data_IF_693460657845
#
_entry.id   IF_693460657845
#
_cell.length_a   1.000
_cell.length_b   1.000
_cell.length_c   1.000
_cell.angle_alpha   90.00
_cell.angle_beta   90.00
_cell.angle_gamma   90.00
#
_symmetry.space_group_name_H-M   'P 1'
#
loop_
_entity.id
_entity.type
_entity.pdbx_description
1 polymer ?
#
# COMPACT_ATOMS: atom_id res chain seq x y z
N UNK A 1 -6.37 -4.92 6.30
CA UNK A 1 -5.68 -4.22 5.49
C UNK A 1 -4.22 -4.45 5.19
N UNK A 2 -3.60 -4.90 6.33
CA UNK A 2 -2.32 -5.38 6.06
C UNK A 2 -1.89 -6.63 5.43
N UNK A 3 -3.18 -7.85 5.25
CA UNK A 3 -2.89 -8.84 4.64
C UNK A 3 -2.86 -8.67 3.26
N UNK A 4 -3.65 -7.84 2.76
CA UNK A 4 -4.01 -6.86 1.43
C UNK A 4 -2.93 -6.11 1.02
N UNK A 5 -1.96 -5.85 1.72
CA UNK A 5 -0.60 -4.87 1.44
C UNK A 5 0.06 -6.45 1.67
N UNK A 6 0.44 -7.34 1.90
CA UNK A 6 1.41 -8.61 1.70
C UNK A 6 0.71 -9.15 0.61
N UNK A 7 -0.60 -8.98 0.56
CA UNK A 7 -1.05 -9.94 -0.69
C UNK A 7 -0.54 -8.89 -2.07
N UNK A 8 -0.77 -7.97 -2.32
CA UNK A 8 -0.41 -6.85 -3.05
C UNK A 8 0.64 -7.04 -3.53
N UNK A 9 2.06 -7.24 -2.46
CA UNK A 9 3.51 -7.20 -3.04
C UNK A 9 3.78 -8.05 -3.24
N UNK A 10 3.20 -9.33 -2.82
CA UNK A 10 4.04 -10.94 -3.38
C UNK A 10 3.31 -10.76 -4.78
N UNK A 11 2.40 -10.61 -4.96
CA UNK A 11 1.55 -11.09 -5.99
C UNK A 11 2.17 -9.91 -7.98
N UNK A 12 2.70 -8.69 -7.17
CA UNK A 12 3.63 -8.24 -7.65
C UNK A 12 5.00 -7.77 -8.07
N UNK A 13 5.84 -8.66 -7.64
CA UNK A 13 7.08 -7.93 -7.39
C UNK A 13 8.18 -6.98 -7.77
N UNK A 14 7.37 -6.29 -9.13
CA UNK A 14 8.26 -5.27 -9.30
C UNK A 14 7.74 -3.88 -8.71
N UNK A 15 6.37 -3.97 -8.37
CA UNK A 15 5.48 -3.63 -7.83
C UNK A 15 6.39 -3.00 -6.48
N UNK A 16 6.50 -4.37 -5.52
CA UNK A 16 7.50 -4.44 -4.43
C UNK A 16 8.52 -3.40 -4.32
N UNK A 17 9.33 -4.25 -5.29
CA UNK A 17 10.73 -3.81 -5.67
C UNK A 17 10.83 -2.20 -5.87
N UNK A 18 9.85 -0.99 -6.80
CA UNK A 18 9.82 -0.10 -6.72
C UNK A 18 8.84 0.73 -5.63
N UNK A 19 8.01 0.46 -4.78
CA UNK A 19 7.34 0.86 -3.99
C UNK A 19 8.26 0.44 -2.58
N UNK A 20 9.45 -0.65 -2.37
CA UNK A 20 9.96 -1.23 -0.86
C UNK A 20 10.25 0.46 -0.57
N UNK A 21 11.15 1.34 -1.19
CA UNK A 21 11.52 3.10 -0.34
C UNK A 21 10.61 3.43 0.33
N UNK A 22 9.58 3.27 -0.40
CA UNK A 22 8.72 4.24 0.50
C UNK A 22 8.01 3.36 1.21
N UNK A 23 7.31 2.53 1.27
CA UNK A 23 6.58 1.61 2.03
C UNK A 23 7.30 0.81 3.24
N UNK A 24 8.38 0.59 2.82
CA UNK A 24 9.19 0.30 4.24
C UNK A 24 8.70 1.51 5.68
N UNK A 25 9.38 2.57 5.31
CA UNK A 25 9.27 3.58 6.63
C UNK A 25 8.10 3.80 7.36
N UNK A 26 6.83 3.37 6.05
CA UNK A 26 5.40 3.66 6.50
C UNK A 26 5.12 2.24 7.61
N UNK A 27 5.62 1.14 7.09
CA UNK A 27 5.55 -0.04 7.96
C UNK A 27 6.50 -0.19 9.04
N UNK A 28 7.23 0.13 9.17
CA UNK A 28 7.81 0.72 10.34
C UNK A 28 7.54 1.21 11.52
N UNK A 29 6.73 2.63 11.20
CA UNK A 29 5.89 3.20 11.55
C UNK A 29 5.30 2.88 12.02
N UNK A 30 4.04 1.71 11.13
CA UNK A 30 2.78 0.99 11.48
C UNK A 30 3.00 0.04 12.94
N UNK A 31 4.04 -0.65 12.61
CA UNK A 31 4.97 -1.44 14.35
C UNK A 31 4.56 -0.53 15.36
N UNK A 32 5.80 0.49 15.37
CA UNK A 32 5.98 0.99 16.28
C UNK A 32 4.62 1.41 17.08
N UNK A 33 3.32 2.27 15.97
CA UNK A 33 2.28 2.45 16.71
C UNK A 33 1.58 1.29 17.40
N UNK A 34 1.92 0.18 16.58
CA UNK A 34 0.58 -1.35 16.74
C UNK A 34 1.22 -1.70 18.63
N UNK A 35 2.96 -1.28 18.50
CA UNK A 35 3.43 -1.48 19.83
C UNK A 35 2.56 -0.71 21.08
N UNK A 36 3.14 0.71 20.34
CA UNK A 36 2.36 1.83 21.29
C UNK A 36 0.94 1.44 21.78
N UNK A 37 0.24 1.48 20.61
CA UNK A 37 -1.60 0.94 20.76
C UNK A 37 -2.28 -0.37 22.04
N UNK A 38 -1.20 -1.38 21.57
CA UNK A 38 -1.14 -2.73 22.08
C UNK A 38 -0.81 -2.41 23.60
N UNK A 39 0.18 -1.82 23.94
CA UNK A 39 0.80 -1.55 25.59
C UNK A 39 -0.56 -0.45 26.30
N UNK A 40 -0.81 0.38 24.99
CA UNK A 40 -2.21 0.97 25.98
C UNK A 40 -3.17 0.40 26.33
N UNK A 41 -3.65 -0.60 25.05
CA UNK A 41 -5.29 -1.69 25.31
C UNK A 41 -4.84 -1.90 26.32
N UNK A 42 -3.44 -2.66 26.43
CA UNK A 42 -2.84 -3.99 27.73
C UNK A 42 -3.20 -3.36 29.35
N UNK A 43 -3.22 -2.22 28.85
CA UNK A 43 -2.94 -1.14 30.15
C UNK A 43 -4.23 -0.66 30.55
N UNK A 44 -5.21 -0.60 29.41
CA UNK A 44 -6.59 -0.47 30.51
C UNK A 44 -7.29 -2.28 31.03
N UNK A 45 -6.72 -2.73 30.35
CA UNK A 45 -7.77 -4.10 30.18
C UNK A 45 -6.86 -4.04 31.94
N UNK A 46 -5.19 -4.33 31.99
CA UNK A 46 -5.02 -4.35 33.51
C UNK A 46 -5.38 -3.40 34.63
N UNK A 47 -5.85 -2.08 34.32
CA UNK A 47 -6.80 -1.49 34.72
C UNK A 47 -8.03 -1.85 34.46
N UNK A 48 -8.56 -2.25 34.90
CA UNK A 48 -10.38 -2.76 34.17
C UNK A 48 -10.90 -1.98 35.42
N UNK A 49 -10.56 -2.67 36.88
CA UNK A 49 -10.90 -2.31 38.29
C UNK A 49 -11.04 -1.15 38.50
N UNK A 50 -10.07 -0.13 38.13
CA UNK A 50 -9.81 1.60 38.00
C UNK A 50 -10.56 2.29 36.77
N UNK A 51 -11.13 1.37 35.87
CA UNK A 51 -11.64 2.50 34.76
C UNK A 51 -12.87 1.98 35.52
N UNK A 52 -13.48 1.17 36.19
CA UNK A 52 -14.31 0.70 36.31
C UNK A 52 -15.42 1.52 37.63
N UNK A 53 -14.41 2.25 38.20
CA UNK A 53 -14.50 3.28 39.11
C UNK A 53 -14.40 4.53 38.74
N UNK A 54 -14.05 4.80 37.87
CA UNK A 54 -13.97 6.43 36.82
C UNK A 54 -15.40 6.87 36.50
N UNK A 55 -15.51 7.98 36.62
CA UNK A 55 -16.57 8.52 36.41
C UNK A 55 -17.13 8.44 34.83
N UNK A 56 -18.22 8.65 34.37
CA UNK A 56 -19.05 8.35 33.09
C UNK A 56 -18.01 8.66 32.03
N UNK A 57 -17.61 10.35 32.70
CA UNK A 57 -17.27 11.12 31.74
C UNK A 57 -15.81 11.01 30.84
N UNK A 58 -15.63 10.28 32.04
CA UNK A 58 -13.70 10.45 32.17
C UNK A 58 -13.41 8.97 31.86
N UNK A 59 -14.42 7.65 31.63
CA UNK A 59 -14.23 6.58 31.28
C UNK A 59 -14.59 6.54 29.66
N UNK A 60 -15.48 7.80 29.48
CA UNK A 60 -15.91 7.71 27.96
C UNK A 60 -14.37 8.13 26.66
N UNK A 61 -14.05 9.60 27.49
CA UNK A 61 -12.64 9.99 27.39
C UNK A 61 -11.89 8.82 27.02
N UNK A 62 -11.46 8.49 27.73
CA UNK A 62 -10.20 6.93 27.61
C UNK A 62 -10.59 6.35 26.96
N UNK A 63 -11.78 5.81 26.15
CA UNK A 63 -12.50 4.83 25.38
C UNK A 63 -12.43 5.41 24.19
N UNK A 64 -12.63 6.50 24.06
CA UNK A 64 -12.44 7.36 22.95
C UNK A 64 -11.19 7.66 22.16
N UNK A 65 -10.26 7.93 23.30
CA UNK A 65 -8.78 8.06 22.91
C UNK A 65 -8.37 6.67 22.17
N UNK A 66 -8.93 5.67 22.91
CA UNK A 66 -8.69 3.94 22.52
C UNK A 66 -9.09 3.53 21.32
N UNK A 67 -10.12 4.17 20.98
CA UNK A 67 -10.94 3.92 19.55
C UNK A 67 -10.47 4.97 18.31
N UNK A 68 -10.02 6.01 18.42
CA UNK A 68 -9.53 6.99 17.72
C UNK A 68 -8.05 6.43 17.47
N UNK A 69 -7.15 5.68 18.31
CA UNK A 69 -5.88 5.31 17.99
C UNK A 69 -5.81 3.72 17.02
N UNK A 70 -6.72 2.98 17.33
CA UNK A 70 -6.95 2.41 16.51
C UNK A 70 -7.61 2.85 15.17
N UNK A 71 -8.28 3.28 15.31
CA UNK A 71 -8.78 3.86 13.97
C UNK A 71 -7.54 5.01 12.75
N UNK A 72 -6.42 5.25 13.64
CA UNK A 72 -5.33 6.17 13.29
C UNK A 72 -4.43 4.78 12.68
N UNK A 73 -4.34 3.75 13.26
CA UNK A 73 -3.52 2.50 12.62
C UNK A 73 -4.25 2.05 11.35
N UNK A 74 -5.70 1.85 11.25
CA UNK A 74 -6.23 1.12 10.25
C UNK A 74 -6.40 2.32 9.12
N UNK A 75 -6.07 3.72 9.27
CA UNK A 75 -6.07 4.85 8.26
C UNK A 75 -4.52 4.84 7.49
N UNK A 76 -3.51 4.43 8.14
CA UNK A 76 -2.35 4.24 8.30
C UNK A 76 -1.87 3.26 7.22
N UNK A 77 -2.03 2.05 7.44
CA UNK A 77 -2.21 0.90 6.81
C UNK A 77 -3.04 1.01 5.80
N UNK A 78 -4.07 1.56 5.76
CA UNK A 78 -4.89 1.71 3.79
C UNK A 78 -4.34 2.62 3.44
N UNK A 79 -3.52 3.58 3.87
CA UNK A 79 -2.74 4.75 2.86
C UNK A 79 -1.60 3.73 2.33
N UNK A 80 -0.92 3.18 3.07
CA UNK A 80 0.32 2.44 2.53
C UNK A 80 -0.11 1.31 1.17
N UNK A 81 -1.68 0.85 1.48
CA UNK A 81 -2.42 -0.10 0.32
C UNK A 81 -2.40 0.74 -0.88
N UNK A 82 -2.89 1.76 -0.73
CA UNK A 82 -3.01 3.10 -1.40
C UNK A 82 -1.76 3.10 -2.69
N UNK A 83 -0.94 3.72 -1.62
CA UNK A 83 0.58 3.94 -2.49
C UNK A 83 1.01 2.45 -3.21
N UNK A 84 0.71 1.49 -2.55
CA UNK A 84 1.28 -0.17 -3.44
C UNK A 84 0.36 0.32 -4.86
N UNK A 85 -0.86 0.37 -4.47
CA UNK A 85 -2.20 0.06 -5.91
C UNK A 85 -1.66 0.83 -6.68
N UNK A 86 -1.37 2.62 -6.72
CA UNK A 86 -1.16 3.62 -7.41
C UNK A 86 0.06 3.46 -8.32
N UNK A 87 1.49 2.73 -7.30
CA UNK A 87 2.51 2.21 -7.83
C UNK A 87 2.41 1.10 -8.71
N UNK A 88 1.32 0.17 -8.46
CA UNK A 88 1.16 -0.51 -9.69
C UNK A 88 0.58 -0.40 -10.73
N UNK A 89 -0.56 0.35 -10.66
CA UNK A 89 -1.21 1.22 -11.69
C UNK A 89 0.19 2.00 -12.74
N UNK A 90 0.68 2.70 -12.45
CA UNK A 90 1.83 3.57 -12.48
C UNK A 90 2.80 2.48 -13.50
N UNK A 91 3.14 1.26 -12.96
CA UNK A 91 4.00 0.84 -13.41
C UNK A 91 3.30 -0.09 -14.89
N UNK A 92 2.31 -0.78 -15.12
CA UNK A 92 1.45 -0.56 -15.83
C UNK A 92 1.47 -0.10 -16.53
N UNK A 93 1.00 1.33 -16.55
CA UNK A 93 0.27 1.98 -17.84
C UNK A 93 2.01 2.00 -17.92
N UNK A 94 3.06 2.58 -17.81
CA UNK A 94 4.27 2.41 -18.34
C UNK A 94 4.74 1.10 -19.16
N UNK A 95 3.86 0.19 -18.92
CA UNK A 95 4.73 -1.34 -19.63
C UNK A 95 3.90 -1.38 -20.87
N UNK A 96 2.23 -0.90 -20.74
CA UNK A 96 1.60 -0.97 -22.03
C UNK A 96 2.04 0.20 -22.92
N UNK A 97 3.03 1.41 -22.79
CA UNK A 97 3.12 2.21 -23.21
C UNK A 97 4.37 1.82 -24.24
N UNK A 98 5.54 1.13 -22.99
CA UNK A 98 6.52 0.56 -23.52
C UNK A 98 6.15 -0.38 -25.11
N UNK A 99 4.68 -1.45 -24.52
CA UNK A 99 4.93 -2.10 -25.39
C UNK A 99 3.63 -1.83 -26.91
N UNK A 100 3.67 -0.61 -26.64
CA UNK A 100 2.77 0.02 -27.90
C UNK A 100 3.77 0.59 -28.59
N UNK A 101 5.06 1.26 -28.54
CA UNK A 101 5.99 1.44 -29.05
C UNK A 101 6.87 0.66 -29.43
N UNK A 102 6.83 -0.54 -28.89
CA UNK A 102 7.69 -1.66 -29.27
C UNK A 102 6.54 -2.48 -30.69
N UNK A 103 5.79 -2.74 -30.62
CA UNK A 103 4.92 -3.16 -31.50
C UNK A 103 4.38 -2.00 -32.89
N UNK A 104 4.55 -0.69 -32.74
CA UNK A 104 4.66 0.20 -33.57
C UNK A 104 5.71 0.60 -34.51
N UNK A 105 7.05 -0.03 -33.82
CA UNK A 105 8.22 -0.28 -34.56
C UNK A 105 8.38 -0.98 -35.48
N UNK A 106 7.79 -2.79 -34.57
CA UNK A 106 7.59 -3.68 -35.67
C UNK A 106 6.89 -3.88 -37.02
N UNK A 107 5.91 -2.82 -36.55
CA UNK A 107 4.91 -2.62 -37.77
C UNK A 107 5.93 -1.95 -38.55
N UNK A 108 6.29 -1.16 -38.39
CA UNK A 108 6.91 0.25 -39.13
C UNK A 108 7.97 -0.60 -40.00
N UNK A 109 9.09 -1.53 -39.32
CA UNK A 109 10.21 -2.04 -39.99
C UNK A 109 9.34 -3.65 -40.81
N UNK A 110 8.18 -3.92 -40.62
CA UNK A 110 7.69 -5.25 -41.53
C UNK A 110 7.06 -4.24 -43.11
N UNK A 111 6.92 -2.94 -42.64
CA UNK A 111 6.12 -2.25 -44.23
C UNK A 111 7.62 -1.81 -44.67
N UNK A 112 8.77 -0.99 -44.03
CA UNK A 112 9.94 -0.86 -45.00
C UNK A 112 10.28 -2.41 -45.51
N UNK A 113 10.15 -3.47 -45.28
CA UNK A 113 10.76 -4.84 -45.81
C UNK A 113 9.80 -4.56 -46.76
N UNK A 114 8.63 -4.66 -46.54
CA UNK A 114 7.08 -4.84 -47.75
C UNK A 114 7.21 -3.96 -49.12
N UNK A 115 7.93 -2.72 -48.49
CA UNK A 115 8.05 -2.21 -49.89
C UNK A 115 9.43 -2.20 -50.29
N UNK A 116 10.46 -2.97 -49.83
CA UNK A 116 11.80 -2.94 -50.43
C UNK A 116 11.23 -4.13 -51.11
N UNK A 117 10.54 -5.38 -51.20
CA UNK A 117 10.47 -6.25 -51.78
C UNK A 117 9.47 -5.71 -52.84
N UNK A 118 8.62 -5.14 -52.69
CA UNK A 118 7.98 -4.57 -54.14
C UNK A 118 8.61 -3.83 -54.87
N UNK A 119 9.50 -3.68 -54.51
CA UNK A 119 10.68 -2.66 -55.60
C UNK A 119 11.56 -3.57 -56.03
N UNK A 120 11.68 -5.07 -55.88
CA UNK A 120 12.69 -6.10 -56.53
C UNK A 120 14.02 -6.26 -56.07
N UNK A 121 13.99 -5.16 -54.66
CA UNK A 121 15.25 -5.47 -54.39
C UNK A 121 15.36 -6.92 -53.38
#
# INVERSE_FOLDING_TARGET
VQQKIYREMRNAPDVFREAFPIILPKQINFIDDLQMVTRFLAGIVLSYGAINQMERAERQILLDYALSEVDRLYNDSYATLTVIRETSYAIQRRRSLFQYYIDRDKELAQDILKNVKSLGI
#
